data_IF_740927729238
#
_entry.id   IF_740927729238
#
_cell.length_a   1.000
_cell.length_b   1.000
_cell.length_c   1.000
_cell.angle_alpha   90.00
_cell.angle_beta   90.00
_cell.angle_gamma   90.00
#
_symmetry.space_group_name_H-M   'P 1'
#
loop_
_entity.id
_entity.type
_entity.pdbx_description
1 polymer ?
#
# COMPACT_ATOMS: atom_id res chain seq x y z
N UNK A 1 20.42 -20.58 -1.46
CA UNK A 1 20.89 -20.59 -2.31
C UNK A 1 21.47 -19.53 -3.07
N UNK A 2 22.71 -19.11 -2.59
CA UNK A 2 23.38 -17.68 -2.46
C UNK A 2 24.01 -17.66 -3.99
N UNK A 3 23.90 -16.88 -5.09
CA UNK A 3 25.37 -16.65 -5.95
C UNK A 3 25.91 -15.22 -5.85
N UNK A 4 27.36 -15.47 -5.40
CA UNK A 4 28.30 -14.62 -5.05
C UNK A 4 28.55 -14.39 -6.98
N UNK A 5 28.39 -12.67 -6.93
CA UNK A 5 29.41 -12.41 -8.10
C UNK A 5 30.29 -12.10 -7.55
N UNK A 6 31.86 -12.30 -8.29
CA UNK A 6 33.30 -11.59 -7.99
C UNK A 6 33.05 -10.60 -9.33
N UNK A 7 33.28 -9.63 -8.93
CA UNK A 7 34.34 -8.36 -10.07
C UNK A 7 34.69 -7.63 -9.23
N UNK A 8 35.82 -6.79 -10.24
CA UNK A 8 37.17 -5.67 -9.04
C UNK A 8 35.39 -4.54 -9.15
N UNK A 9 35.77 -4.11 -8.11
CA UNK A 9 35.07 -2.54 -8.10
C UNK A 9 36.46 -1.70 -7.43
N UNK A 10 36.82 -0.54 -7.93
CA UNK A 10 37.35 0.63 -8.10
C UNK A 10 36.86 1.36 -7.21
N UNK A 11 37.72 1.78 -6.28
CA UNK A 11 37.73 2.38 -4.75
C UNK A 11 37.20 4.17 -5.14
N UNK A 12 35.50 4.48 -5.96
CA UNK A 12 35.19 5.85 -5.61
C UNK A 12 33.79 5.81 -6.07
N UNK A 13 32.61 5.79 -4.98
CA UNK A 13 31.39 6.12 -4.98
C UNK A 13 30.98 5.84 -3.50
N UNK A 14 29.61 7.32 -2.94
CA UNK A 14 29.28 7.07 -1.82
C UNK A 14 28.61 5.17 -1.70
N UNK A 15 28.69 5.53 -0.04
CA UNK A 15 28.08 4.08 -0.16
C UNK A 15 26.71 5.00 0.48
N UNK A 16 25.57 4.23 -0.63
CA UNK A 16 24.57 4.59 -0.33
C UNK A 16 23.91 2.77 0.21
N UNK A 17 23.17 3.13 1.59
CA UNK A 17 22.66 1.47 1.91
C UNK A 17 21.79 1.41 1.43
N UNK A 18 22.44 0.17 -0.07
CA UNK A 18 21.13 -0.84 -0.45
C UNK A 18 20.94 -1.86 0.66
N UNK A 19 19.86 -1.77 1.67
CA UNK A 19 19.48 -2.62 2.20
C UNK A 19 18.03 -3.91 1.41
N UNK A 20 19.58 -4.62 0.97
CA UNK A 20 18.49 -5.71 -0.34
C UNK A 20 17.90 -6.46 0.76
N UNK A 21 17.13 -6.45 1.61
CA UNK A 21 16.16 -7.13 2.20
C UNK A 21 15.29 -7.53 0.48
N UNK A 22 15.06 -8.83 0.31
CA UNK A 22 14.35 -9.62 -0.89
C UNK A 22 13.39 -9.50 -0.65
N UNK A 23 12.74 -8.84 -1.62
CA UNK A 23 11.60 -8.47 -2.05
C UNK A 23 10.36 -9.54 -2.13
N UNK A 24 9.95 -10.09 -1.03
CA UNK A 24 9.08 -10.63 -0.87
C UNK A 24 7.91 -9.56 0.37
N UNK A 25 7.81 -8.66 0.02
CA UNK A 25 7.07 -8.11 1.33
C UNK A 25 5.53 -8.31 1.20
N UNK A 26 4.88 -9.72 1.82
CA UNK A 26 3.46 -9.79 1.68
C UNK A 26 3.14 -9.23 2.85
N UNK A 27 1.87 -8.62 3.09
CA UNK A 27 1.23 -7.85 4.17
C UNK A 27 -0.36 -8.57 4.10
N UNK A 28 -0.76 -9.24 5.13
CA UNK A 28 -2.28 -9.44 5.88
C UNK A 28 -3.01 -8.54 6.20
N UNK A 29 -3.89 -7.93 5.86
CA UNK A 29 -4.74 -7.18 6.30
C UNK A 29 -6.17 -7.59 6.77
N UNK A 30 -6.41 -7.62 7.96
CA UNK A 30 -7.95 -8.10 8.34
C UNK A 30 -9.25 -7.39 7.93
N UNK A 31 -9.48 -7.14 7.28
CA UNK A 31 -10.52 -6.11 7.03
C UNK A 31 -12.22 -6.89 7.11
N UNK A 32 -12.84 -7.03 8.52
CA UNK A 32 -14.03 -7.73 8.89
C UNK A 32 -13.98 -7.78 10.65
N UNK A 33 -12.93 -8.08 11.43
CA UNK A 33 -13.38 -7.84 12.61
C UNK A 33 -12.69 -7.20 13.70
N UNK A 34 -13.94 -5.95 13.69
CA UNK A 34 -14.34 -5.38 14.60
C UNK A 34 -13.53 -6.16 16.16
N UNK A 35 -12.73 -6.26 16.60
CA UNK A 35 -12.23 -6.77 18.06
C UNK A 35 -12.00 -5.24 18.51
N UNK A 36 -12.69 -5.38 20.06
CA UNK A 36 -12.13 -3.71 20.53
C UNK A 36 -10.38 -3.75 20.82
N UNK A 37 -9.83 -2.80 20.42
CA UNK A 37 -8.49 -2.07 20.47
C UNK A 37 -7.72 -2.45 19.24
N UNK A 38 -8.41 -2.83 17.84
CA UNK A 38 -8.07 -3.12 17.02
C UNK A 38 -7.80 -1.75 15.71
N UNK A 39 -6.86 -2.05 14.77
CA UNK A 39 -6.37 -0.53 14.48
C UNK A 39 -7.87 0.29 13.50
N UNK A 40 -8.13 1.40 13.62
CA UNK A 40 -8.89 1.81 13.37
C UNK A 40 -8.68 2.34 11.74
N UNK A 41 -9.83 2.42 10.26
CA UNK A 41 -9.29 2.55 9.80
C UNK A 41 -8.65 3.85 9.08
N UNK A 42 -8.01 4.91 9.69
CA UNK A 42 -7.32 6.06 9.45
C UNK A 42 -6.10 5.75 9.67
N UNK A 43 -5.64 4.24 10.89
CA UNK A 43 -4.51 3.85 10.97
C UNK A 43 -3.68 2.91 9.89
N UNK A 44 -5.15 1.97 9.43
CA UNK A 44 -5.13 1.32 8.07
C UNK A 44 -4.69 1.98 6.86
N UNK A 45 -5.12 3.15 6.68
CA UNK A 45 -4.63 4.19 5.45
C UNK A 45 -2.46 4.74 5.77
N UNK A 46 -3.26 4.71 6.34
CA UNK A 46 -1.59 5.37 7.14
C UNK A 46 -0.05 4.48 6.81
N UNK A 47 -0.91 3.07 7.00
CA UNK A 47 -0.04 1.81 7.01
C UNK A 47 0.18 2.07 5.62
N UNK A 48 -0.98 1.92 4.92
CA UNK A 48 -0.76 1.55 3.53
C UNK A 48 -0.31 2.94 2.43
N UNK A 49 -0.53 3.85 3.22
CA UNK A 49 0.31 4.84 2.36
C UNK A 49 1.91 5.02 2.42
N UNK A 50 2.35 4.67 3.90
CA UNK A 50 3.71 4.77 4.03
C UNK A 50 4.08 3.30 3.48
N UNK A 51 3.57 1.94 3.15
CA UNK A 51 4.53 0.97 3.02
C UNK A 51 4.10 0.86 0.91
N UNK A 52 2.84 1.85 0.49
CA UNK A 52 2.61 1.86 -0.92
C UNK A 52 4.30 3.41 -1.32
N UNK A 53 4.42 4.31 -0.40
CA UNK A 53 5.46 5.21 -0.67
C UNK A 53 7.46 4.40 -0.86
N UNK A 54 7.25 3.33 -0.33
CA UNK A 54 8.36 2.94 -0.84
C UNK A 54 8.68 1.79 -1.60
N UNK A 55 7.64 2.06 -2.73
CA UNK A 55 7.71 1.63 -4.04
C UNK A 55 8.32 0.01 -3.94
N UNK A 56 8.22 -0.80 -3.11
CA UNK A 56 8.74 -2.07 -2.58
C UNK A 56 7.56 -3.43 -2.32
N UNK A 57 5.96 -3.20 -2.50
CA UNK A 57 4.78 -3.96 -2.72
C UNK A 57 5.31 -4.85 -3.66
N UNK A 58 5.01 -5.99 -3.17
CA UNK A 58 4.97 -6.97 -4.52
C UNK A 58 3.78 -8.14 -4.45
N UNK A 59 3.59 -7.84 -3.46
CA UNK A 59 2.08 -9.02 -3.25
C UNK A 59 1.66 -8.12 -1.78
N UNK A 60 0.19 -8.30 -2.25
CA UNK A 60 -0.94 -7.68 -0.89
C UNK A 60 -1.75 -9.10 -0.93
N UNK A 61 -2.10 -9.45 0.46
CA UNK A 61 -3.07 -10.40 0.89
C UNK A 61 -4.47 -9.85 1.29
N UNK A 62 -5.48 -9.56 1.25
CA UNK A 62 -6.90 -8.76 1.77
C UNK A 62 -7.36 -10.26 2.37
N UNK A 63 -7.47 -10.54 3.81
CA UNK A 63 -7.97 -11.23 4.23
C UNK A 63 -9.43 -11.24 5.28
N UNK A 64 -10.12 -12.14 5.80
CA UNK A 64 -11.16 -11.95 6.55
C UNK A 64 -12.39 -10.86 6.60
N UNK A 65 -12.46 -10.64 4.96
CA UNK A 65 -13.57 -9.80 4.37
C UNK A 65 -14.68 -10.76 4.48
N UNK A 66 -15.62 -11.23 5.71
CA UNK A 66 -17.21 -12.44 5.59
C UNK A 66 -18.38 -11.48 5.06
N UNK A 67 -18.32 -10.77 3.53
CA UNK A 67 -19.94 -10.37 3.77
C UNK A 67 -21.04 -10.83 4.30
N UNK A 68 -21.01 -12.41 4.87
CA UNK A 68 -22.33 -12.81 5.12
C UNK A 68 -22.44 -12.77 6.52
N UNK A 69 -21.46 -12.12 7.45
CA UNK A 69 -21.94 -12.33 8.77
C UNK A 69 -22.12 -10.81 9.23
N UNK A 70 -22.65 -9.62 8.49
CA UNK A 70 -23.25 -8.60 8.64
C UNK A 70 -24.38 -8.16 8.00
N UNK A 71 -25.22 -7.04 8.20
CA UNK A 71 -26.56 -6.52 7.74
C UNK A 71 -25.81 -6.35 6.32
N UNK A 72 -27.17 -5.74 5.49
CA UNK A 72 -26.57 -5.03 4.59
C UNK A 72 -26.03 -3.78 4.31
N UNK A 73 -26.01 -2.85 5.52
CA UNK A 73 -25.21 -1.44 5.58
C UNK A 73 -23.67 -1.82 5.69
N UNK A 74 -23.59 -2.88 6.90
CA UNK A 74 -22.86 -2.98 7.25
C UNK A 74 -21.75 -3.74 6.28
N UNK A 75 -22.15 -4.70 5.80
CA UNK A 75 -22.14 -5.60 4.49
C UNK A 75 -21.50 -4.45 3.82
N UNK A 76 -22.12 -3.48 3.34
CA UNK A 76 -21.02 -2.38 2.11
C UNK A 76 -19.85 -1.45 2.94
N UNK A 77 -20.26 -1.31 4.09
CA UNK A 77 -19.08 -0.98 4.44
C UNK A 77 -17.88 -1.06 4.94
N UNK A 78 -17.48 -2.97 4.89
CA UNK A 78 -16.66 -3.31 4.98
C UNK A 78 -16.22 -3.45 3.54
N UNK A 79 -16.71 -4.13 2.67
CA UNK A 79 -16.06 -3.97 1.34
C UNK A 79 -15.65 -2.88 0.48
N UNK A 80 -16.13 -1.28 1.11
CA UNK A 80 -16.04 0.06 0.68
C UNK A 80 -14.49 0.28 1.52
N UNK A 81 -14.46 0.00 2.78
CA UNK A 81 -13.48 0.06 3.50
C UNK A 81 -12.32 -1.08 2.84
N UNK A 82 -12.50 -2.21 2.30
CA UNK A 82 -11.45 -3.10 1.87
C UNK A 82 -11.18 -2.60 0.71
N UNK A 83 -12.24 -2.04 -0.40
CA UNK A 83 -11.55 -1.60 -1.61
C UNK A 83 -10.56 -0.31 -1.66
N UNK A 84 -11.09 0.92 -0.45
CA UNK A 84 -10.11 1.86 0.10
C UNK A 84 -8.86 1.70 0.59
N UNK A 85 -8.77 1.06 1.58
CA UNK A 85 -7.49 0.16 2.03
C UNK A 85 -6.20 -0.71 0.66
N UNK A 86 -6.93 -1.14 0.25
CA UNK A 86 -6.48 -2.13 -1.39
C UNK A 86 -6.06 -0.53 -2.16
N UNK A 87 -6.82 0.36 -1.95
CA UNK A 87 -5.85 1.13 -3.00
C UNK A 87 -5.15 1.79 -2.73
N UNK A 88 -5.27 2.40 -1.53
CA UNK A 88 -4.10 3.17 -0.55
C UNK A 88 -2.96 2.24 -1.00
N UNK A 89 -2.46 0.90 -1.20
CA UNK A 89 -1.62 0.33 -0.65
C UNK A 89 -0.98 0.64 -2.06
N UNK A 90 -1.82 0.80 -3.33
CA UNK A 90 -1.15 1.00 -4.82
C UNK A 90 -1.28 2.68 -5.09
N UNK A 91 -0.66 2.91 -4.22
CA UNK A 91 -0.83 4.71 -4.24
C UNK A 91 -1.83 5.98 -4.51
N UNK A 92 -2.72 5.32 -4.04
CA UNK A 92 -3.77 6.00 -3.67
C UNK A 92 -3.73 7.16 -2.46
N UNK A 93 -3.80 8.19 -2.73
CA UNK A 93 -3.50 9.17 -1.84
C UNK A 93 -4.86 9.90 -1.06
N UNK A 94 -4.88 10.10 0.06
CA UNK A 94 -6.02 10.61 1.12
C UNK A 94 -6.08 11.99 0.64
N UNK A 95 -5.13 12.89 0.07
CA UNK A 95 -5.04 14.18 -0.44
C UNK A 95 -5.59 14.47 -1.75
N UNK A 96 -5.84 13.20 -2.20
CA UNK A 96 -6.21 13.08 -3.93
C UNK A 96 -5.16 12.63 -4.54
N UNK A 97 -5.22 12.46 -5.85
CA UNK A 97 -4.58 11.73 -6.58
C UNK A 97 -4.84 12.72 -8.11
N UNK A 98 -3.80 13.36 -8.59
CA UNK A 98 -3.68 14.67 -9.77
C UNK A 98 -2.44 13.69 -10.59
N UNK A 99 -3.30 13.35 -12.03
CA UNK A 99 -2.31 12.88 -13.48
C UNK A 99 -1.23 13.81 -13.65
N UNK A 100 -0.24 13.46 -13.40
CA UNK A 100 1.10 13.46 -13.67
C UNK A 100 1.59 14.91 -14.80
N UNK A 101 0.30 14.50 -15.72
CA UNK A 101 0.31 15.34 -17.14
C UNK A 101 -0.72 16.26 -16.85
N UNK A 102 -1.96 16.53 -15.64
CA UNK A 102 -2.71 17.73 -15.56
C UNK A 102 -2.39 19.04 -15.74
N UNK A 103 -2.89 19.60 -16.49
CA UNK A 103 -3.31 20.66 -17.53
C UNK A 103 -4.21 21.73 -16.89
N UNK A 104 -3.98 22.55 -15.97
CA UNK A 104 -5.71 23.48 -15.59
C UNK A 104 -6.08 24.36 -16.88
N UNK A 105 -7.22 24.05 -16.90
CA UNK A 105 -7.58 24.27 -17.83
C UNK A 105 -7.57 26.08 -18.09
N UNK A 106 -7.57 26.66 -19.44
CA UNK A 106 -7.20 27.96 -19.36
C UNK A 106 -9.06 28.62 -20.28
N UNK A 107 -9.47 29.90 -19.42
CA UNK A 107 -10.82 30.48 -19.72
C UNK A 107 -10.66 30.31 -21.21
N UNK A 108 -11.41 30.13 -21.93
CA UNK A 108 -11.34 30.71 -23.28
C UNK A 108 -12.03 32.05 -23.49
N UNK A 109 -11.18 33.08 -24.14
CA UNK A 109 -11.82 34.05 -23.89
C UNK A 109 -12.22 34.78 -25.53
#
# INVERSE_FOLDING_TARGET
>A
MAYRLTGPVNQSSAVKPTLSIGVITSYVIVVGAQVPGGLSLRESFYLAEEIAATGRLAVLDIAEVNPLLSNADAQKTTIANAVDVTAKFYGSKRQGDVPKDYVIPRPQA
#
